data_IF_870305130474
#
_entry.id   IF_870305130474
#
_cell.length_a   1.000
_cell.length_b   1.000
_cell.length_c   1.000
_cell.angle_alpha   90.00
_cell.angle_beta   90.00
_cell.angle_gamma   90.00
#
_symmetry.space_group_name_H-M   'P 1'
#
loop_
_entity.id
_entity.type
_entity.pdbx_description
1 polymer ?
#
# COMPACT_ATOMS: atom_id res chain seq x y z
N UNK A 1 -3.36 3.19 -16.90
CA UNK A 1 -2.53 2.29 -16.64
C UNK A 1 -2.65 1.79 -15.38
N UNK A 2 -2.19 0.38 -14.89
CA UNK A 2 -2.95 -0.25 -14.03
C UNK A 2 -1.50 -0.75 -12.93
N UNK A 3 -1.44 -0.35 -11.67
CA UNK A 3 -0.36 -1.10 -11.04
C UNK A 3 -0.73 -2.11 -10.37
N UNK A 4 0.21 -3.36 -10.15
CA UNK A 4 -0.18 -4.45 -9.69
C UNK A 4 1.68 -5.32 -9.51
N UNK A 5 1.30 -6.07 -8.49
CA UNK A 5 2.32 -7.27 -8.25
C UNK A 5 2.06 -8.77 -8.21
N UNK A 6 2.19 -9.40 -8.39
CA UNK A 6 2.10 -10.94 -8.24
C UNK A 6 2.17 -11.16 -6.72
N UNK A 7 2.86 -10.27 -6.22
CA UNK A 7 3.48 -10.45 -4.67
C UNK A 7 2.21 -10.10 -3.91
N UNK A 8 1.08 -9.42 -4.22
CA UNK A 8 0.07 -9.11 -3.39
C UNK A 8 -0.70 -9.95 -3.03
N UNK A 9 -0.05 -10.57 -1.87
CA UNK A 9 -0.05 -11.85 -1.45
C UNK A 9 0.46 -12.22 -0.25
N UNK A 10 -0.27 -12.60 1.33
CA UNK A 10 0.19 -12.87 2.37
C UNK A 10 -0.76 -13.73 3.31
N UNK A 11 -0.46 -14.98 3.58
CA UNK A 11 -1.20 -16.11 4.59
C UNK A 11 -1.57 -15.11 5.55
N UNK A 12 -2.82 -14.43 5.93
CA UNK A 12 -3.97 -13.93 6.84
C UNK A 12 -4.57 -14.79 7.76
N UNK A 13 -4.40 -16.50 7.76
CA UNK A 13 -5.10 -17.27 8.21
C UNK A 13 -6.58 -17.16 7.95
N UNK A 14 -7.52 -17.88 8.82
CA UNK A 14 -8.87 -17.80 8.85
C UNK A 14 -9.74 -16.23 9.02
N UNK A 15 -8.88 -15.14 8.77
CA UNK A 15 -9.46 -13.76 8.64
C UNK A 15 -10.08 -13.49 7.48
N UNK A 16 -10.92 -12.69 7.97
CA UNK A 16 -12.24 -12.13 6.65
C UNK A 16 -11.33 -11.12 5.36
N UNK A 17 -10.24 -10.88 5.91
CA UNK A 17 -9.11 -9.84 5.07
C UNK A 17 -9.58 -10.42 3.66
N UNK A 18 -9.78 -9.85 2.21
CA UNK A 18 -10.02 -10.79 0.86
C UNK A 18 -9.16 -10.48 0.39
N UNK A 19 -7.77 -10.90 0.38
CA UNK A 19 -6.38 -10.52 -0.10
C UNK A 19 -6.18 -11.32 -1.79
N UNK A 20 -7.54 -12.05 -1.81
CA UNK A 20 -7.17 -12.93 -2.79
C UNK A 20 -7.79 -11.86 -4.10
N UNK A 21 -8.83 -10.71 -3.70
CA UNK A 21 -9.42 -9.90 -4.56
C UNK A 21 -8.25 -9.46 -5.51
N UNK A 22 -7.27 -9.01 -5.27
CA UNK A 22 -5.94 -8.40 -6.02
C UNK A 22 -5.68 -9.35 -7.24
N UNK A 23 -5.19 -10.66 -7.19
CA UNK A 23 -5.46 -11.26 -8.19
C UNK A 23 -6.53 -11.19 -8.77
N UNK A 24 -7.45 -11.75 -8.42
CA UNK A 24 -8.74 -12.03 -9.29
C UNK A 24 -9.24 -10.63 -10.10
N UNK A 25 -8.95 -9.59 -9.65
CA UNK A 25 -9.07 -7.97 -10.13
C UNK A 25 -7.81 -8.06 -11.41
N UNK A 26 -6.88 -8.80 -11.28
CA UNK A 26 -5.70 -8.99 -12.21
C UNK A 26 -6.15 -9.57 -13.37
N UNK A 27 -6.74 -10.66 -12.86
CA UNK A 27 -7.40 -12.26 -14.12
C UNK A 27 -8.69 -11.86 -14.65
N UNK A 28 -9.60 -10.28 -14.12
CA UNK A 28 -10.70 -10.17 -14.70
C UNK A 28 -10.05 -9.00 -15.59
N UNK A 29 -9.10 -8.01 -15.54
CA UNK A 29 -9.35 -7.14 -16.57
C UNK A 29 -8.47 -7.95 -17.61
N UNK A 30 -7.29 -8.56 -17.53
CA UNK A 30 -6.15 -9.73 -18.61
C UNK A 30 -7.47 -10.28 -19.29
N UNK A 31 -8.21 -11.06 -18.71
CA UNK A 31 -9.70 -11.69 -19.32
C UNK A 31 -10.02 -10.94 -20.38
N UNK A 32 -10.61 -9.88 -20.06
CA UNK A 32 -11.27 -8.83 -20.40
C UNK A 32 -10.40 -8.12 -21.56
N UNK A 33 -9.33 -7.86 -21.98
CA UNK A 33 -8.28 -7.70 -22.70
C UNK A 33 -7.60 -6.87 -23.14
N UNK A 34 -7.49 -6.46 -21.46
CA UNK A 34 -5.90 -5.31 -20.81
C UNK A 34 -4.90 -6.24 -21.55
N UNK A 35 -3.95 -5.34 -21.99
CA UNK A 35 -2.68 -5.64 -22.37
C UNK A 35 -1.82 -6.32 -20.96
N UNK A 36 -0.46 -6.70 -21.07
CA UNK A 36 0.13 -6.96 -20.15
C UNK A 36 1.01 -6.32 -20.06
N UNK A 37 1.61 -4.90 -21.10
CA UNK A 37 2.12 -3.67 -21.27
C UNK A 37 1.54 -3.04 -20.12
N UNK A 38 0.23 -2.67 -19.44
CA UNK A 38 -0.69 -1.74 -19.06
C UNK A 38 -0.35 -1.84 -17.72
N UNK A 39 0.25 -3.04 -17.02
CA UNK A 39 0.38 -3.71 -15.96
C UNK A 39 1.71 -3.58 -15.46
N UNK A 40 2.17 -2.51 -14.02
CA UNK A 40 3.39 -1.62 -13.39
C UNK A 40 3.73 -2.49 -12.66
N UNK A 41 4.34 -3.05 -12.54
CA UNK A 41 4.95 -3.62 -10.57
C UNK A 41 5.49 -2.47 -10.28
N UNK A 42 5.34 -2.76 -9.22
CA UNK A 42 6.33 -1.27 -8.52
C UNK A 42 7.11 -2.24 -6.96
N UNK A 43 8.13 -1.46 -7.06
CA UNK A 43 8.90 -1.43 -5.86
C UNK A 43 8.45 -1.12 -4.51
N UNK A 44 8.72 -1.47 -3.47
CA UNK A 44 8.00 -1.64 -1.94
C UNK A 44 8.55 -0.12 -1.64
N UNK A 45 7.83 0.63 -0.87
CA UNK A 45 8.31 2.14 -0.27
C UNK A 45 9.60 1.60 0.06
N UNK A 46 10.51 2.54 0.38
CA UNK A 46 11.42 2.36 1.26
C UNK A 46 11.63 3.32 2.45
N UNK A 47 12.35 2.88 3.47
CA UNK A 47 11.81 3.11 4.91
C UNK A 47 12.32 4.85 5.14
N UNK A 48 12.46 5.78 4.09
CA UNK A 48 12.82 7.04 4.54
C UNK A 48 11.64 7.29 3.78
N UNK A 49 11.19 6.62 2.92
CA UNK A 49 9.23 7.07 2.53
C UNK A 49 8.44 7.07 3.17
N UNK A 50 8.42 5.98 4.26
CA UNK A 50 7.27 5.20 5.03
C UNK A 50 7.89 6.53 6.10
N UNK A 51 8.90 6.87 6.51
CA UNK A 51 9.12 7.63 7.31
C UNK A 51 8.53 9.68 7.52
N UNK A 52 8.09 9.46 6.04
CA UNK A 52 7.57 10.54 5.82
C UNK A 52 6.50 11.02 6.01
N UNK A 53 5.57 9.69 7.47
CA UNK A 53 4.20 9.49 7.68
C UNK A 53 4.07 9.35 8.99
N UNK A 54 4.99 7.95 8.55
CA UNK A 54 4.97 7.03 10.43
C UNK A 54 6.34 7.22 11.25
N UNK A 55 5.78 6.86 12.36
CA UNK A 55 7.69 7.59 13.22
C UNK A 55 8.07 5.88 13.52
N UNK A 56 9.11 6.45 13.52
CA UNK A 56 10.31 5.62 13.65
C UNK A 56 10.47 4.26 14.99
N UNK A 57 9.83 4.21 15.84
CA UNK A 57 9.21 3.84 16.75
C UNK A 57 7.86 2.84 16.52
N UNK A 58 7.02 2.89 15.75
CA UNK A 58 6.25 2.35 15.10
C UNK A 58 6.42 1.61 14.25
N UNK A 59 7.65 2.10 12.79
CA UNK A 59 8.13 0.70 12.26
C UNK A 59 8.73 0.16 12.44
N UNK A 60 9.66 0.71 13.76
CA UNK A 60 10.80 -0.37 13.99
C UNK A 60 9.67 -1.66 14.85
N UNK A 61 8.51 -1.39 15.31
CA UNK A 61 7.39 -2.74 15.68
C UNK A 61 7.22 -3.39 15.11
N UNK A 62 6.50 -2.55 13.81
CA UNK A 62 6.34 -3.29 12.57
C UNK A 62 7.39 -4.43 12.11
N UNK A 63 8.13 -4.23 11.55
CA UNK A 63 10.07 -4.62 11.33
C UNK A 63 9.73 -5.40 12.05
N UNK A 64 10.14 -5.61 13.44
CA UNK A 64 10.11 -6.67 14.37
C UNK A 64 9.15 -7.45 14.46
N UNK A 65 7.98 -7.22 14.04
CA UNK A 65 6.33 -7.89 14.30
C UNK A 65 6.71 -7.99 15.86
N UNK A 66 6.34 -6.70 16.36
CA UNK A 66 6.26 -7.17 17.83
C UNK A 66 4.66 -6.38 18.00
N UNK A 67 4.14 -7.72 18.84
CA UNK A 67 2.86 -6.84 19.17
C UNK A 67 2.71 -5.97 20.15
N UNK A 68 2.11 -4.91 19.76
CA UNK A 68 2.33 -3.71 20.98
C UNK A 68 0.86 -2.77 20.78
N UNK A 69 0.62 -1.86 21.87
CA UNK A 69 -0.27 -0.84 21.50
C UNK A 69 -0.23 -0.25 20.29
N UNK A 70 0.86 -0.33 19.38
CA UNK A 70 0.99 0.36 18.33
C UNK A 70 0.64 -0.09 17.25
N UNK A 71 0.48 -1.80 16.97
CA UNK A 71 0.61 -2.92 16.57
C UNK A 71 -0.97 -3.72 16.00
N UNK A 72 -1.46 -3.07 16.98
CA UNK A 72 -2.68 -4.60 17.42
C UNK A 72 -4.05 -3.87 17.40
N UNK A 73 -4.12 -2.85 16.92
CA UNK A 73 -5.51 -2.39 16.35
C UNK A 73 -5.46 -2.39 15.61
N UNK A 74 -5.15 -2.91 14.25
CA UNK A 74 -4.89 -3.36 12.83
C UNK A 74 -6.18 -4.57 13.03
N UNK A 75 -6.38 -5.27 13.88
CA UNK A 75 -7.21 -5.93 13.80
C UNK A 75 -6.94 -7.18 12.72
N UNK A 76 -5.38 -7.50 12.18
CA UNK A 76 -4.97 -8.32 11.37
C UNK A 76 -3.93 -9.12 12.17
N UNK A 77 -3.70 -10.25 11.52
CA UNK A 77 -2.22 -10.82 12.43
C UNK A 77 -1.20 -10.11 11.95
N UNK A 78 -0.32 -10.47 12.71
CA UNK A 78 0.94 -9.53 12.41
C UNK A 78 2.57 -11.04 12.21
N UNK A 79 2.63 -10.76 10.66
CA UNK A 79 4.03 -11.18 9.98
C UNK A 79 4.92 -10.57 9.53
N UNK A 80 6.65 -10.90 9.49
CA UNK A 80 7.09 -10.09 8.44
C UNK A 80 6.26 -10.31 6.95
N UNK A 81 5.85 -11.20 6.50
CA UNK A 81 4.84 -11.09 5.01
C UNK A 81 3.91 -10.27 5.17
N UNK A 82 3.26 -10.36 5.63
CA UNK A 82 1.97 -9.48 5.92
C UNK A 82 2.48 -7.90 5.82
N UNK A 83 3.85 -7.58 6.69
CA UNK A 83 4.27 -6.34 6.52
C UNK A 83 5.13 -6.22 5.59
N UNK A 84 5.41 -6.96 5.20
CA UNK A 84 6.38 -6.83 3.23
C UNK A 84 4.88 -6.15 2.32
N UNK A 85 3.63 -7.22 2.93
CA UNK A 85 2.83 -6.96 2.05
C UNK A 85 2.17 -5.34 1.88
N UNK A 86 2.43 -4.67 3.38
CA UNK A 86 2.08 -3.45 3.17
C UNK A 86 2.39 -2.44 2.76
N UNK A 87 4.54 -2.91 3.07
CA UNK A 87 5.07 -1.96 2.41
C UNK A 87 5.13 -1.80 0.86
N UNK A 88 4.98 -3.22 0.05
CA UNK A 88 4.57 -3.14 -1.46
C UNK A 88 3.89 -2.43 -1.58
N UNK A 89 2.79 -2.91 -0.99
CA UNK A 89 1.65 -1.96 -1.27
C UNK A 89 1.41 0.22 -1.14
N UNK A 90 2.50 0.30 -0.22
CA UNK A 90 2.68 1.40 -0.09
C UNK A 90 3.60 1.94 -1.56
N UNK A 91 4.55 1.32 -1.90
CA UNK A 91 5.26 1.40 -3.05
C UNK A 91 4.37 1.71 -4.39
N UNK A 92 3.74 0.85 -4.22
CA UNK A 92 2.36 0.64 -5.23
C UNK A 92 1.67 2.12 -5.74
N UNK A 93 1.17 2.48 -4.79
CA UNK A 93 0.20 3.51 -4.75
C UNK A 93 1.24 4.84 -4.86
N UNK A 94 2.58 5.15 -4.37
CA UNK A 94 3.54 6.07 -4.91
C UNK A 94 3.64 5.72 -6.25
N UNK A 95 3.79 4.76 -7.03
CA UNK A 95 4.33 4.43 -8.61
C UNK A 95 2.53 4.81 -9.18
N UNK A 96 1.41 4.49 -8.96
CA UNK A 96 0.29 5.00 -9.41
C UNK A 96 0.11 6.29 -9.14
N UNK A 97 0.28 6.96 -8.43
CA UNK A 97 0.39 8.46 -8.21
C UNK A 97 1.13 9.50 -9.31
N UNK A 98 2.61 8.74 -9.37
CA UNK A 98 3.72 9.23 -10.43
C UNK A 98 2.93 9.12 -11.64
N UNK A 99 2.46 7.71 -11.93
CA UNK A 99 2.31 7.76 -13.63
C UNK A 99 0.68 8.27 -13.58
N UNK A 100 -0.13 8.71 -12.74
CA UNK A 100 -1.64 9.71 -12.95
C UNK A 100 -0.87 10.92 -13.11
N UNK A 101 0.04 11.33 -12.58
CA UNK A 101 0.18 12.76 -12.67
C UNK A 101 0.99 12.85 -14.33
N UNK A 102 2.04 11.65 -14.72
CA UNK A 102 1.82 11.73 -16.31
C UNK A 102 0.97 11.53 -17.29
N UNK A 103 -0.19 10.79 -17.28
CA UNK A 103 -1.01 10.44 -18.18
C UNK A 103 -2.30 10.50 -17.83
N UNK A 104 -2.56 11.58 -16.81
CA UNK A 104 -4.09 11.76 -16.34
C UNK A 104 -4.65 10.53 -14.99
N UNK A 105 -4.19 9.72 -15.06
CA UNK A 105 -4.89 8.65 -14.07
C UNK A 105 -4.14 7.36 -14.52
N UNK A 106 -4.28 6.83 -12.91
CA UNK A 106 -3.70 5.49 -13.05
C UNK A 106 -4.26 4.70 -11.98
N UNK A 107 -4.67 3.27 -11.87
CA UNK A 107 -5.37 2.55 -10.80
C UNK A 107 -4.15 1.38 -10.35
N UNK A 108 -4.17 1.32 -8.63
CA UNK A 108 -3.64 0.33 -7.77
C UNK A 108 -4.59 -0.48 -7.63
N UNK A 109 -3.92 -1.64 -8.15
CA UNK A 109 -5.15 -3.01 -7.75
C UNK A 109 -5.30 -3.47 -6.22
N UNK A 110 -3.63 -3.12 -5.09
CA UNK A 110 -4.14 -2.98 -3.89
C UNK A 110 -3.55 -1.98 -3.12
N UNK A 111 -3.52 -1.42 -1.97
CA UNK A 111 -3.96 -0.32 -1.34
C UNK A 111 -5.28 0.24 -1.17
N UNK A 112 -4.91 1.27 -0.15
CA UNK A 112 -6.02 2.54 0.38
C UNK A 112 -6.62 2.08 1.67
N UNK A 113 -5.34 1.73 2.21
CA UNK A 113 -5.23 1.48 3.40
C UNK A 113 -5.12 2.91 4.42
N UNK A 114 -6.43 3.35 4.40
CA UNK A 114 -6.25 4.91 5.18
C UNK A 114 -6.46 4.96 6.98
N UNK A 115 -6.76 3.65 6.91
CA UNK A 115 -7.20 4.04 8.82
C UNK A 115 -6.18 3.69 9.40
N UNK A 116 -4.15 3.71 9.10
CA UNK A 116 -3.38 4.18 9.96
C UNK A 116 -3.13 4.95 10.49
N UNK A 117 -2.53 5.62 11.16
CA UNK A 117 -1.99 6.54 11.96
C UNK A 117 -0.71 6.91 11.83
N UNK A 118 -0.34 8.10 12.09
CA UNK A 118 1.16 7.82 12.27
C UNK A 118 2.30 6.98 12.92
N UNK A 119 1.53 6.60 14.05
CA UNK A 119 2.24 6.00 15.22
C UNK A 119 1.41 4.71 15.39
N UNK A 120 0.35 4.15 15.09
CA UNK A 120 -0.20 2.99 15.01
C UNK A 120 -1.04 2.69 13.90
N UNK A 121 -1.27 1.10 14.13
CA UNK A 121 -2.37 0.46 13.08
C UNK A 121 -3.70 0.79 13.59
N UNK A 122 -4.23 0.78 12.32
CA UNK A 122 -5.98 0.95 12.74
C UNK A 122 -6.42 0.18 11.92
N UNK A 123 -7.71 -0.93 11.82
CA UNK A 123 -8.91 -1.02 10.66
C UNK A 123 -8.29 -1.46 9.17
N UNK A 124 -7.66 -2.91 9.86
CA UNK A 124 -6.65 -3.41 8.83
C UNK A 124 -5.62 -3.02 8.05
N UNK A 125 -5.20 -1.84 8.49
CA UNK A 125 -4.24 -0.97 7.74
C UNK A 125 -2.76 -1.07 9.04
N UNK A 126 -1.95 -1.27 8.24
CA UNK A 126 -0.09 -0.96 8.94
C UNK A 126 0.35 -0.11 8.22
N UNK A 127 0.00 -0.08 7.17
CA UNK A 127 0.66 2.14 6.48
C UNK A 127 -0.08 2.09 5.80
N UNK A 128 -0.46 3.33 5.93
CA UNK A 128 -1.34 4.55 5.68
C UNK A 128 -0.54 4.89 4.04
N UNK A 129 -0.82 4.29 3.07
CA UNK A 129 -0.08 4.30 1.52
C UNK A 129 -0.77 5.20 1.02
N UNK A 130 -1.77 5.85 1.18
CA UNK A 130 -2.13 7.24 0.63
C UNK A 130 -1.13 8.52 1.05
N UNK A 131 -1.15 8.64 2.51
CA UNK A 131 -0.75 9.68 2.93
C UNK A 131 0.67 9.63 2.69
N UNK A 132 1.59 8.37 2.42
CA UNK A 132 2.51 8.22 1.95
C UNK A 132 2.90 8.55 0.87
N UNK A 133 1.79 8.36 0.13
CA UNK A 133 2.17 8.55 -1.58
C UNK A 133 2.33 10.19 -2.11
N UNK A 134 0.88 10.57 -0.73
CA UNK A 134 0.75 12.23 -1.14
C UNK A 134 2.21 12.79 -0.52
N UNK A 135 3.04 12.81 0.52
CA UNK A 135 3.73 12.92 1.44
C UNK A 135 5.15 13.00 0.08
N UNK A 136 5.66 11.68 -0.54
CA UNK A 136 6.64 11.08 -1.10
C UNK A 136 6.39 12.33 -2.80
N UNK A 137 4.98 12.68 -2.63
CA UNK A 137 5.07 13.25 -4.18
C UNK A 137 4.77 14.68 -3.95
N UNK A 138 4.92 15.53 -2.94
CA UNK A 138 5.32 16.81 -2.75
C UNK A 138 6.24 16.78 -2.22
N UNK A 139 7.03 15.92 -1.58
CA UNK A 139 8.53 15.90 -1.45
C UNK A 139 9.12 16.06 -2.78
N UNK A 140 8.60 15.36 -4.16
CA UNK A 140 9.22 15.57 -5.18
C UNK A 140 8.91 16.58 -6.26
N UNK A 141 8.09 17.37 -5.33
CA UNK A 141 7.62 18.55 -6.28
C UNK A 141 6.50 18.49 -7.37
N UNK A 142 6.12 16.89 -7.28
CA UNK A 142 4.92 16.27 -8.29
C UNK A 142 3.66 17.13 -8.39
N UNK A 143 3.07 17.10 -6.88
CA UNK A 143 2.39 17.46 -6.54
C UNK A 143 2.46 18.99 -5.15
N UNK A 144 0.94 19.94 -5.21
CA UNK A 144 1.39 20.89 -4.40
C UNK A 144 0.35 20.29 -3.31
N UNK A 145 -0.96 19.82 -3.83
CA UNK A 145 -2.01 19.43 -3.17
C UNK A 145 -2.50 18.09 -3.89
N UNK A 146 -3.46 17.51 -2.85
CA UNK A 146 -4.10 16.45 -3.12
C UNK A 146 -5.53 16.50 -2.44
N UNK A 147 -6.28 15.51 -2.58
CA UNK A 147 -7.39 15.23 -1.90
C UNK A 147 -7.97 13.28 -2.24
N UNK A 148 -8.14 13.11 -1.20
CA UNK A 148 -8.99 11.89 -0.86
C UNK A 148 -9.96 11.73 -0.72
N UNK A 149 -10.65 11.26 -1.49
CA UNK A 149 -12.35 10.81 -1.52
C UNK A 149 -12.48 9.30 -1.47
N UNK A 150 -13.14 8.97 -0.57
CA UNK A 150 -13.21 7.07 0.63
C UNK A 150 -15.17 7.24 0.04
#
# INVERSE_FOLDING_TARGET
MYVFSPSYHADFGPHVFPVEKYRLIHRSLVAGGEPASTFLEPAPASRAQLELVHTRAYLEDLEACRWTERTRWSELPLSAEIVRLFVLCAGGTILAGRRAVESGWAMHLCGGFHHAFADRAEGFCYINDLAVAVRVLQGEGVVATAAVLD
#
